data_IF_794769441015
#
_entry.id   IF_794769441015
#
_cell.length_a   1.000
_cell.length_b   1.000
_cell.length_c   1.000
_cell.angle_alpha   90.00
_cell.angle_beta   90.00
_cell.angle_gamma   90.00
#
_symmetry.space_group_name_H-M   'P 1'
#
loop_
_entity.id
_entity.type
_entity.pdbx_description
1 polymer ?
#
# COMPACT_ATOMS: atom_id res chain seq x y z
N UNK A 1 -28.89 -11.46 2.00
CA UNK A 1 -27.62 -11.01 2.01
C UNK A 1 -26.73 -10.12 0.71
N UNK A 2 -26.67 -9.35 -0.22
CA UNK A 2 -26.23 -9.22 -1.01
C UNK A 2 -24.85 -8.95 -1.64
N UNK A 3 -24.34 -9.32 -2.43
CA UNK A 3 -23.12 -8.91 -3.20
C UNK A 3 -22.29 -8.58 -3.30
N UNK A 4 -21.56 -7.22 -3.08
CA UNK A 4 -21.35 -5.84 -3.62
C UNK A 4 -20.37 -6.01 -4.62
N UNK A 5 -19.44 -7.02 -4.48
CA UNK A 5 -18.34 -6.89 -5.50
C UNK A 5 -17.48 -8.35 -4.87
N UNK A 6 -16.56 -9.14 -5.85
CA UNK A 6 -15.62 -9.50 -5.35
C UNK A 6 -14.08 -9.82 -6.32
N UNK A 7 -13.01 -9.75 -5.66
CA UNK A 7 -11.71 -9.87 -6.20
C UNK A 7 -10.88 -9.90 -5.47
N UNK A 8 -9.44 -9.67 -6.16
CA UNK A 8 -8.51 -9.35 -5.20
C UNK A 8 -8.90 -7.94 -4.32
N UNK A 9 -8.71 -7.90 -3.22
CA UNK A 9 -8.83 -6.40 -2.56
C UNK A 9 -7.31 -6.00 -2.39
N UNK A 10 -7.71 -4.38 -2.89
CA UNK A 10 -6.22 -3.64 -2.77
C UNK A 10 -6.59 -2.54 -1.84
N UNK A 11 -5.63 -1.62 -1.51
CA UNK A 11 -5.44 -0.10 -0.67
C UNK A 11 -6.92 0.28 -1.04
N UNK A 12 -7.68 0.63 -0.52
CA UNK A 12 -8.88 1.58 -0.95
C UNK A 12 -8.24 2.64 -1.31
N UNK A 13 -9.63 3.48 -2.64
CA UNK A 13 -9.20 4.84 -3.37
C UNK A 13 -9.29 5.53 -2.05
N UNK A 14 -8.80 6.80 -2.19
CA UNK A 14 -9.33 8.06 -1.61
C UNK A 14 -9.13 9.00 -2.29
N UNK A 15 -10.20 9.99 -2.44
CA UNK A 15 -10.12 11.38 -3.50
C UNK A 15 -10.85 12.36 -2.68
N UNK A 16 -10.48 13.31 -2.15
CA UNK A 16 -11.11 14.73 -1.68
C UNK A 16 -11.74 15.24 -2.60
N UNK A 17 -13.21 15.01 -2.40
CA UNK A 17 -14.33 16.18 -2.65
C UNK A 17 -15.28 17.62 -1.53
N UNK A 18 -14.01 18.22 -1.34
CA UNK A 18 -14.48 18.91 -0.20
C UNK A 18 -15.53 19.59 -0.50
N UNK A 19 -16.12 19.45 1.18
CA UNK A 19 -15.45 19.12 2.35
C UNK A 19 -15.17 17.40 2.72
N UNK A 20 -15.83 16.89 1.61
CA UNK A 20 -16.02 15.29 1.95
C UNK A 20 -14.63 14.14 1.09
N UNK A 21 -14.45 13.94 1.99
CA UNK A 21 -13.93 12.44 1.44
C UNK A 21 -14.24 11.59 0.79
N UNK A 22 -13.89 11.03 -0.27
CA UNK A 22 -14.55 9.80 -0.66
C UNK A 22 -13.75 8.63 -0.52
N UNK A 23 -14.32 7.52 -0.03
CA UNK A 23 -13.82 6.57 -0.26
C UNK A 23 -13.98 5.50 -0.75
N UNK A 24 -13.36 4.40 -1.36
CA UNK A 24 -13.71 3.33 -2.42
C UNK A 24 -13.04 2.03 -2.07
N UNK A 25 -13.39 0.57 -2.04
CA UNK A 25 -12.84 -0.56 -1.83
C UNK A 25 -12.48 -0.72 -3.31
N UNK A 26 -11.22 -1.26 -3.50
CA UNK A 26 -10.55 -1.80 -5.21
C UNK A 26 -10.92 -3.47 -5.17
N UNK A 27 -11.21 -3.86 -5.72
CA UNK A 27 -11.81 -5.34 -6.09
C UNK A 27 -11.43 -5.85 -7.38
N UNK A 28 -10.54 -5.96 -7.88
CA UNK A 28 -9.78 -6.13 -9.19
C UNK A 28 -10.01 -4.96 -9.76
N UNK A 29 -10.61 -4.73 -10.74
CA UNK A 29 -11.60 -3.61 -11.57
C UNK A 29 -12.31 -3.25 -11.27
N UNK A 30 -13.22 -3.70 -9.97
CA UNK A 30 -14.23 -3.25 -9.41
C UNK A 30 -13.99 -2.50 -8.27
N UNK A 31 -14.74 -0.72 -8.03
CA UNK A 31 -14.54 0.16 -7.35
C UNK A 31 -16.04 0.25 -6.51
N UNK A 32 -16.20 -0.34 -5.56
CA UNK A 32 -16.88 0.23 -4.59
C UNK A 32 -17.30 1.05 -3.49
N UNK A 33 -17.87 2.07 -3.77
CA UNK A 33 -18.37 3.40 -2.95
C UNK A 33 -18.77 3.00 -1.73
N UNK A 34 -17.92 3.45 -0.60
CA UNK A 34 -17.99 2.98 0.99
C UNK A 34 -18.53 4.07 1.98
N UNK A 35 -18.42 5.49 1.25
CA UNK A 35 -19.37 6.15 1.91
C UNK A 35 -20.71 6.20 2.25
N UNK A 36 -21.79 5.23 1.32
CA UNK A 36 -23.02 5.33 1.18
C UNK A 36 -23.11 4.05 2.42
N UNK A 37 -21.84 2.63 2.75
CA UNK A 37 -22.47 2.07 3.62
C UNK A 37 -21.72 2.21 4.79
N UNK A 38 -21.28 2.96 5.51
CA UNK A 38 -21.04 4.00 6.75
C UNK A 38 -22.20 3.30 7.68
N UNK A 39 -22.11 2.67 8.47
CA UNK A 39 -23.10 2.46 9.72
C UNK A 39 -24.09 1.31 9.43
N UNK A 40 -23.50 0.96 7.89
CA UNK A 40 -24.12 -0.45 7.52
C UNK A 40 -23.91 -1.65 7.90
N UNK A 41 -24.29 -2.74 8.32
CA UNK A 41 -22.96 -4.46 8.48
C UNK A 41 -23.08 -5.16 7.16
N UNK A 42 -21.46 -4.85 7.05
CA UNK A 42 -20.60 -5.46 5.63
C UNK A 42 -20.26 -6.95 6.05
N UNK A 43 -20.13 -7.63 5.39
CA UNK A 43 -19.13 -9.34 5.61
C UNK A 43 -18.16 -9.08 4.81
N UNK A 44 -16.96 -9.86 5.14
CA UNK A 44 -16.36 -9.80 3.98
C UNK A 44 -15.44 -11.20 4.25
N UNK A 45 -15.86 -11.65 2.99
CA UNK A 45 -15.65 -13.71 2.65
C UNK A 45 -13.61 -13.52 1.76
N UNK A 46 -13.39 -14.62 2.80
CA UNK A 46 -11.90 -14.62 2.35
C UNK A 46 -12.30 -16.03 1.17
N UNK A 47 -11.90 -16.11 0.02
CA UNK A 47 -12.03 -16.72 -1.01
C UNK A 47 -10.90 -17.80 -1.24
N UNK A 48 -9.90 -17.88 -0.48
CA UNK A 48 -8.90 -19.16 -0.28
C UNK A 48 -7.78 -18.43 -1.26
N UNK A 49 -7.71 -17.40 -1.67
CA UNK A 49 -6.15 -16.55 -2.63
C UNK A 49 -5.74 -15.87 -1.96
N UNK A 50 -4.88 -15.40 -2.05
CA UNK A 50 -4.33 -14.53 -1.56
C UNK A 50 -2.90 -14.01 -2.83
N UNK A 51 -2.75 -12.60 -3.15
CA UNK A 51 -1.92 -12.75 -4.06
C UNK A 51 -1.09 -11.51 -3.96
N UNK A 52 0.37 -11.99 -4.30
CA UNK A 52 1.23 -10.61 -3.81
C UNK A 52 0.89 -9.26 -4.81
N UNK A 53 0.88 -8.53 -4.02
CA UNK A 53 0.34 -7.26 -4.58
C UNK A 53 1.53 -6.10 -5.33
N UNK A 54 2.88 -6.89 -5.64
CA UNK A 54 4.11 -6.89 -6.47
C UNK A 54 4.17 -7.53 -7.66
N UNK A 55 3.89 -8.80 -7.39
CA UNK A 55 4.50 -10.10 -8.45
C UNK A 55 2.89 -10.39 -8.55
N UNK A 56 1.90 -10.48 -8.19
CA UNK A 56 0.72 -11.33 -8.69
C UNK A 56 0.69 -12.69 -8.43
N UNK A 57 1.62 -13.25 -7.69
CA UNK A 57 1.87 -14.67 -7.52
C UNK A 57 0.70 -15.21 -6.44
N UNK A 58 0.27 -16.15 -6.26
CA UNK A 58 -0.51 -16.75 -5.36
C UNK A 58 0.18 -17.15 -4.17
N UNK A 59 -0.25 -16.73 -2.96
CA UNK A 59 0.56 -17.38 -1.69
C UNK A 59 -0.19 -17.67 -0.53
N UNK A 60 0.22 -18.30 0.64
CA UNK A 60 -0.57 -18.92 1.80
C UNK A 60 -0.71 -17.43 2.64
N UNK A 61 0.43 -16.34 2.44
CA UNK A 61 0.48 -15.59 3.24
C UNK A 61 0.92 -14.35 3.16
N UNK A 62 0.62 -12.76 3.13
CA UNK A 62 1.27 -11.68 2.82
C UNK A 62 1.96 -10.77 3.79
N UNK A 63 2.68 -10.48 3.75
CA UNK A 63 3.67 -9.68 4.31
C UNK A 63 3.06 -7.66 3.75
N UNK A 64 3.61 -7.20 5.13
CA UNK A 64 3.75 -5.64 4.86
C UNK A 64 2.60 -5.03 3.85
N UNK A 65 2.97 -4.97 2.91
CA UNK A 65 1.58 -3.99 1.75
C UNK A 65 1.41 -4.88 1.01
N UNK A 66 1.05 -5.98 1.26
CA UNK A 66 0.77 -7.24 0.64
C UNK A 66 1.89 -8.53 0.24
N UNK A 67 2.53 -8.32 0.36
CA UNK A 67 3.62 -9.00 -0.42
C UNK A 67 4.26 -9.98 -0.31
N UNK A 68 4.70 -10.80 -0.91
CA UNK A 68 5.12 -12.08 -0.78
C UNK A 68 6.51 -12.39 -0.25
N UNK A 69 6.89 -13.14 0.83
CA UNK A 69 7.92 -13.14 1.42
C UNK A 69 9.13 -12.63 0.99
N UNK A 70 9.46 -13.44 -0.84
CA UNK A 70 10.65 -13.00 -1.52
C UNK A 70 10.47 -11.57 -2.17
N UNK A 71 9.01 -10.72 -2.37
CA UNK A 71 8.73 -9.51 -2.82
C UNK A 71 9.23 -8.67 -1.41
N UNK A 72 8.99 -8.89 -0.41
CA UNK A 72 9.21 -8.26 0.78
C UNK A 72 10.91 -8.09 0.97
N UNK A 73 11.24 -9.30 0.79
CA UNK A 73 12.87 -9.39 1.00
C UNK A 73 13.87 -8.34 0.13
N UNK A 74 13.03 -8.22 -0.95
CA UNK A 74 13.57 -7.64 -2.13
C UNK A 74 13.37 -6.23 -2.28
N UNK A 75 12.42 -5.94 -1.84
CA UNK A 75 11.64 -4.76 -1.78
C UNK A 75 11.91 -3.72 -0.64
N UNK A 76 12.41 -4.02 0.17
CA UNK A 76 13.01 -3.55 1.78
C UNK A 76 14.16 -2.84 0.96
N UNK A 77 13.72 -1.09 1.18
CA UNK A 77 14.88 -0.55 0.88
C UNK A 77 15.30 -0.28 2.10
N UNK A 78 16.79 -0.84 2.91
CA UNK A 78 17.84 -0.71 3.84
C UNK A 78 17.38 1.09 3.78
N UNK A 79 16.78 1.11 4.63
CA UNK A 79 16.57 2.73 5.15
C UNK A 79 18.21 3.27 4.92
N UNK A 80 18.98 3.56 4.22
CA UNK A 80 19.99 4.55 3.75
C UNK A 80 19.30 6.08 4.07
N UNK A 81 19.80 6.14 5.78
CA UNK A 81 19.65 7.76 6.59
C UNK A 81 20.56 8.17 5.50
N UNK A 82 19.63 8.91 4.49
CA UNK A 82 20.71 9.77 3.43
C UNK A 82 20.99 10.72 4.77
N UNK A 83 22.11 10.47 4.95
CA UNK A 83 23.16 11.72 5.54
C UNK A 83 23.14 12.82 4.85
N UNK A 84 22.06 14.51 4.87
CA UNK A 84 22.23 15.34 3.92
C UNK A 84 23.40 15.77 3.86
N UNK A 85 24.11 16.33 2.54
CA UNK A 85 25.47 16.90 2.60
C UNK A 85 25.66 17.64 3.29
N UNK A 86 26.71 17.40 4.46
CA UNK A 86 26.89 17.79 5.31
C UNK A 86 28.19 17.83 5.96
N UNK A 87 28.74 18.25 5.57
CA UNK A 87 30.33 19.01 5.80
C UNK A 87 31.34 18.49 4.74
N UNK A 88 31.40 19.52 3.65
CA UNK A 88 32.98 19.49 3.11
C UNK A 88 34.30 19.74 4.39
N UNK A 89 35.21 19.00 4.05
CA UNK A 89 36.76 19.36 4.84
C UNK A 89 37.13 20.38 4.41
N UNK A 90 37.27 21.09 5.69
CA UNK A 90 37.85 22.55 5.65
C UNK A 90 39.24 22.30 5.36
N UNK A 91 39.93 22.54 3.93
CA UNK A 91 41.19 22.53 3.98
C UNK A 91 41.71 23.24 4.13
N UNK A 92 42.67 23.01 5.24
CA UNK A 92 44.11 23.73 5.87
C UNK A 92 44.66 24.67 4.64
N UNK A 93 43.77 26.01 4.30
CA UNK A 93 45.12 26.66 3.56
C UNK A 93 46.31 26.95 4.14
N UNK A 94 46.94 25.95 4.31
CA UNK A 94 48.31 27.40 4.36
C UNK A 94 49.10 28.06 3.32
N UNK A 95 49.16 29.18 3.81
CA UNK A 95 49.85 30.25 2.90
C UNK A 95 50.89 30.78 4.14
N UNK A 96 52.23 30.91 3.78
CA UNK A 96 53.26 30.91 4.07
C UNK A 96 53.60 31.83 5.48
#
# INVERSE_FOLDING_TARGET
MIELARGSLSKMAVSLQAPVVQYSFRLDDTQVPVNPLIGQRLRLEYLGAIHCSHCGKRTKTSFSQGYCYPCMTRLAPVRRVHHGPGKMPLRRRHLP
#
